data_IF_337073595431
#
_entry.id   IF_337073595431
#
_cell.length_a   1.000
_cell.length_b   1.000
_cell.length_c   1.000
_cell.angle_alpha   90.00
_cell.angle_beta   90.00
_cell.angle_gamma   90.00
#
_symmetry.space_group_name_H-M   'P 1'
#
loop_
_entity.id
_entity.type
_entity.pdbx_description
1 polymer ?
#
# COMPACT_ATOMS: atom_id res chain seq x y z
N UNK A 1 -27.93 42.38 -31.39
CA UNK A 1 -26.54 42.82 -31.29
C UNK A 1 -26.31 42.67 -30.07
N UNK A 2 -25.39 41.63 -29.77
CA UNK A 2 -24.13 41.31 -29.71
C UNK A 2 -23.34 41.58 -28.71
N UNK A 3 -22.84 40.76 -27.95
CA UNK A 3 -21.69 39.98 -28.36
C UNK A 3 -21.43 38.89 -26.85
N UNK A 4 -21.65 37.73 -27.13
CA UNK A 4 -20.63 36.85 -27.20
C UNK A 4 -19.76 36.28 -25.95
N UNK A 5 -19.06 35.16 -25.61
CA UNK A 5 -18.22 34.94 -24.86
C UNK A 5 -17.20 35.48 -23.78
N UNK A 6 -18.24 34.64 -22.76
CA UNK A 6 -17.18 34.27 -21.53
C UNK A 6 -17.66 32.76 -21.12
N UNK A 7 -18.24 31.72 -22.29
CA UNK A 7 -17.07 30.74 -22.25
C UNK A 7 -16.84 29.77 -21.08
N UNK A 8 -18.17 28.91 -20.90
CA UNK A 8 -17.36 27.63 -20.62
C UNK A 8 -16.70 27.18 -19.09
N UNK A 9 -16.75 27.38 -17.62
CA UNK A 9 -16.86 26.59 -16.84
C UNK A 9 -17.71 25.65 -16.39
N UNK A 10 -17.60 24.94 -17.06
CA UNK A 10 -18.20 23.64 -16.85
C UNK A 10 -17.07 22.81 -17.28
N UNK A 11 -16.98 21.50 -15.95
CA UNK A 11 -16.34 20.50 -16.35
C UNK A 11 -14.95 20.75 -15.61
N UNK A 12 -14.92 20.28 -14.16
CA UNK A 12 -13.97 19.80 -13.82
C UNK A 12 -14.26 19.13 -12.33
N UNK A 13 -15.23 19.03 -11.86
CA UNK A 13 -15.86 18.52 -10.70
C UNK A 13 -16.54 17.04 -10.93
N UNK A 14 -15.28 16.36 -12.11
CA UNK A 14 -15.60 14.89 -12.63
C UNK A 14 -14.44 13.91 -12.17
N UNK A 15 -13.21 14.01 -11.66
CA UNK A 15 -12.40 13.31 -11.37
C UNK A 15 -12.09 13.18 -9.63
N UNK A 16 -12.65 14.04 -9.26
CA UNK A 16 -12.21 13.24 -7.70
C UNK A 16 -12.84 11.55 -7.54
N UNK A 17 -13.26 10.82 -8.96
CA UNK A 17 -13.86 9.46 -8.85
C UNK A 17 -12.50 8.83 -8.77
N UNK A 18 -12.23 8.14 -7.73
CA UNK A 18 -11.89 6.65 -7.35
C UNK A 18 -10.22 6.33 -8.26
N UNK A 19 -9.63 6.88 -7.52
CA UNK A 19 -7.89 6.62 -7.83
C UNK A 19 -7.46 5.29 -6.99
N UNK A 20 -7.71 4.60 -7.82
CA UNK A 20 -7.65 3.10 -6.89
C UNK A 20 -6.28 3.71 -5.92
N UNK A 21 -6.52 3.34 -4.59
CA UNK A 21 -5.72 3.51 -3.38
C UNK A 21 -4.11 2.27 -3.87
N UNK A 22 -4.76 1.40 -4.23
CA UNK A 22 -3.75 0.40 -4.43
C UNK A 22 -3.75 -0.03 -5.95
N UNK A 23 -3.45 0.95 -6.75
CA UNK A 23 -2.83 1.01 -8.05
C UNK A 23 -1.48 1.07 -7.93
N UNK A 24 -1.08 0.15 -8.88
CA UNK A 24 1.23 0.42 -9.10
C UNK A 24 1.54 2.02 -8.40
N UNK A 25 1.15 2.81 -9.21
CA UNK A 25 1.47 4.27 -8.60
C UNK A 25 1.19 5.10 -7.49
N UNK A 26 0.15 4.40 -6.96
CA UNK A 26 -0.47 4.93 -5.71
C UNK A 26 0.02 4.39 -4.49
N UNK A 27 0.72 2.75 -4.91
CA UNK A 27 1.64 1.72 -4.05
C UNK A 27 3.19 2.63 -3.98
N UNK A 28 3.40 2.77 -4.87
CA UNK A 28 4.66 3.29 -5.25
C UNK A 28 5.14 4.87 -4.51
N UNK A 29 3.34 5.96 -4.94
CA UNK A 29 3.97 7.03 -4.17
C UNK A 29 3.92 6.97 -2.51
N UNK A 30 3.01 5.83 -1.82
CA UNK A 30 3.16 5.47 -0.65
C UNK A 30 4.46 4.75 -0.20
N UNK A 31 4.94 4.96 -0.79
CA UNK A 31 6.65 3.57 -0.89
C UNK A 31 7.51 4.80 -0.22
N UNK A 32 7.81 5.81 -1.46
CA UNK A 32 8.47 6.67 -1.52
C UNK A 32 8.22 8.07 -0.54
N UNK A 33 7.02 8.42 -0.27
CA UNK A 33 6.56 8.76 1.14
C UNK A 33 7.29 8.67 2.40
N UNK A 34 7.72 7.61 2.81
CA UNK A 34 7.88 7.01 4.01
C UNK A 34 9.49 6.69 3.78
N UNK A 35 10.34 6.40 2.44
CA UNK A 35 11.83 6.74 2.26
C UNK A 35 12.28 7.91 2.61
N UNK A 36 11.02 8.99 1.91
CA UNK A 36 11.90 10.47 2.34
C UNK A 36 12.49 10.58 0.81
N UNK A 37 11.91 9.91 -0.52
CA UNK A 37 12.66 9.87 -1.89
C UNK A 37 11.76 10.09 -3.21
N UNK A 38 12.00 10.46 -3.98
CA UNK A 38 11.29 10.68 -5.18
C UNK A 38 10.57 8.92 -5.62
N UNK A 39 9.45 9.41 -6.34
CA UNK A 39 9.00 7.94 -6.93
C UNK A 39 9.75 7.38 -8.00
N UNK A 40 10.24 8.33 -8.30
CA UNK A 40 10.73 7.76 -10.01
C UNK A 40 12.71 7.11 -9.69
N UNK A 41 12.63 7.52 -8.10
CA UNK A 41 14.58 6.93 -7.65
C UNK A 41 14.20 5.61 -7.36
N UNK A 42 12.75 4.68 -7.07
CA UNK A 42 12.42 3.46 -7.18
C UNK A 42 12.40 2.53 -7.49
N UNK A 43 13.50 1.81 -7.96
CA UNK A 43 13.47 0.76 -8.60
C UNK A 43 12.40 -0.88 -8.32
N UNK A 44 11.60 -1.23 -9.06
CA UNK A 44 10.43 -2.03 -8.78
C UNK A 44 11.30 -3.46 -8.67
N UNK A 45 12.80 -3.71 -8.71
CA UNK A 45 13.06 -5.00 -8.30
C UNK A 45 14.43 -4.95 -6.77
N UNK A 46 14.38 -3.74 -6.40
CA UNK A 46 15.78 -3.56 -5.58
C UNK A 46 14.71 -3.71 -4.10
N UNK A 47 15.40 -4.33 -3.27
CA UNK A 47 15.19 -4.63 -1.84
C UNK A 47 14.78 -2.96 -1.09
N UNK A 48 13.89 -2.71 -0.38
CA UNK A 48 13.04 -1.72 0.01
C UNK A 48 13.88 -1.34 1.40
N UNK A 49 14.40 -2.76 1.67
CA UNK A 49 14.86 -2.36 3.44
C UNK A 49 16.35 -2.19 3.22
N UNK A 50 17.38 -2.15 1.92
CA UNK A 50 18.46 -1.75 1.51
C UNK A 50 18.11 -0.18 1.27
N UNK A 51 17.02 0.32 0.70
CA UNK A 51 16.38 1.44 0.52
C UNK A 51 16.75 2.47 1.87
N UNK A 52 16.82 1.86 3.12
CA UNK A 52 15.86 2.13 4.12
C UNK A 52 14.71 2.20 4.69
N UNK A 53 14.36 1.40 4.05
CA UNK A 53 12.88 1.10 4.76
C UNK A 53 13.08 0.27 6.14
N UNK A 54 12.45 0.98 7.11
CA UNK A 54 12.31 -0.13 8.31
C UNK A 54 11.05 -0.69 9.07
N UNK A 55 10.62 -1.54 9.95
CA UNK A 55 10.13 -2.23 10.39
C UNK A 55 8.80 -1.14 10.77
N UNK A 56 8.48 0.24 11.49
CA UNK A 56 7.81 1.18 11.54
C UNK A 56 7.33 1.78 10.80
N UNK A 57 7.97 2.18 9.46
CA UNK A 57 7.54 2.35 7.97
C UNK A 57 6.38 1.49 7.62
N UNK A 58 7.01 0.12 7.73
CA UNK A 58 6.73 -1.25 7.10
C UNK A 58 5.01 -1.00 7.48
N UNK A 59 5.07 -1.20 9.24
CA UNK A 59 3.97 -1.36 9.92
C UNK A 59 2.67 -0.09 9.73
N UNK A 60 3.36 1.21 9.45
CA UNK A 60 2.29 2.10 8.97
C UNK A 60 1.87 2.20 7.44
N UNK A 61 2.71 1.84 6.73
CA UNK A 61 1.97 1.24 5.47
C UNK A 61 0.72 -0.11 5.39
N UNK A 62 0.96 -1.39 6.16
CA UNK A 62 0.03 -2.01 6.16
C UNK A 62 -0.84 -1.45 7.05
N UNK A 63 -0.68 -0.57 8.02
CA UNK A 63 -2.17 0.01 8.76
C UNK A 63 -2.95 1.08 7.66
N UNK A 64 -1.90 1.95 6.72
CA UNK A 64 -2.34 2.62 6.23
C UNK A 64 -3.62 1.68 4.83
N UNK A 65 -2.96 0.52 4.13
CA UNK A 65 -3.50 0.10 2.98
C UNK A 65 -5.07 -0.51 3.95
N UNK A 66 -4.75 -1.56 5.39
CA UNK A 66 -5.70 -2.13 5.95
C UNK A 66 -7.21 -1.25 5.77
N UNK A 67 -7.01 0.08 6.12
CA UNK A 67 -8.12 1.29 6.17
C UNK A 67 -8.62 1.17 5.14
N UNK A 68 -7.88 1.24 3.74
CA UNK A 68 -8.06 1.10 2.25
C UNK A 68 -9.07 0.13 2.43
N UNK A 69 -8.91 -0.87 2.61
CA UNK A 69 -9.56 -2.29 2.39
C UNK A 69 -8.70 -3.60 2.22
N UNK A 70 -7.18 -3.31 2.37
CA UNK A 70 -6.43 -4.54 1.89
C UNK A 70 -6.42 -5.18 3.10
N UNK A 71 -6.10 -6.64 2.49
CA UNK A 71 -5.59 -8.03 3.38
C UNK A 71 -4.82 -8.23 3.82
N UNK A 72 -3.19 -7.01 3.66
CA UNK A 72 -1.95 -7.13 3.65
C UNK A 72 -1.72 -7.24 4.75
N UNK A 73 -0.99 -7.89 5.03
CA UNK A 73 0.04 -8.06 6.50
C UNK A 73 1.78 -8.23 6.24
N UNK A 74 2.40 -7.78 7.13
CA UNK A 74 3.74 -7.63 7.54
C UNK A 74 4.61 -8.36 6.45
N UNK A 75 4.28 -10.15 7.08
CA UNK A 75 4.54 -11.01 6.64
C UNK A 75 4.37 -11.53 4.96
N UNK A 76 3.30 -10.74 4.31
CA UNK A 76 3.35 -10.50 2.77
C UNK A 76 4.13 -9.76 2.41
N UNK A 77 4.61 -8.70 3.28
CA UNK A 77 5.27 -7.59 2.60
C UNK A 77 7.00 -7.78 2.78
N UNK A 78 7.10 -8.44 4.15
CA UNK A 78 8.36 -8.89 4.37
C UNK A 78 9.03 -10.36 3.37
N UNK A 79 8.24 -10.89 2.56
CA UNK A 79 8.45 -12.09 2.09
C UNK A 79 9.06 -11.87 0.73
N UNK A 80 8.84 -10.64 -0.05
CA UNK A 80 9.44 -10.08 -1.19
C UNK A 80 9.12 -8.93 -0.84
N UNK A 81 10.20 -8.30 -0.26
CA UNK A 81 10.16 -6.36 -0.32
C UNK A 81 10.65 -5.35 -1.14
N UNK A 82 10.21 -5.84 -2.20
CA UNK A 82 10.31 -5.31 -3.43
C UNK A 82 8.75 -4.53 -4.02
N UNK A 83 9.31 -3.10 -4.71
CA UNK A 83 7.88 -2.39 -5.02
C UNK A 83 6.89 -3.01 -6.03
N UNK A 84 7.87 -4.52 -7.06
CA UNK A 84 6.87 -5.02 -8.46
C UNK A 84 6.50 -5.72 -7.91
N UNK A 85 6.42 -6.11 -6.04
CA UNK A 85 5.69 -7.52 -5.51
C UNK A 85 5.13 -6.94 -5.01
N UNK A 86 4.65 -5.93 -4.33
CA UNK A 86 4.11 -5.21 -3.31
C UNK A 86 2.76 -4.76 -3.92
N UNK A 87 3.27 -4.41 -5.41
CA UNK A 87 1.74 -3.52 -5.99
C UNK A 87 1.07 -4.65 -6.88
N UNK A 88 2.26 -6.10 -7.44
CA UNK A 88 1.63 -7.42 -8.00
C UNK A 88 0.63 -7.79 -6.54
N UNK A 89 0.99 -7.78 -5.33
CA UNK A 89 -0.26 -8.26 -4.30
C UNK A 89 -1.19 -7.80 -3.83
N UNK A 90 -0.98 -6.65 -3.78
CA UNK A 90 -1.87 -4.90 -3.64
C UNK A 90 -3.37 -5.47 -4.97
N UNK A 91 -2.86 -5.55 -6.14
CA UNK A 91 -3.58 -5.82 -7.10
C UNK A 91 -4.39 -6.88 -7.07
N UNK A 92 -3.95 -7.94 -6.55
CA UNK A 92 -4.45 -9.50 -6.91
C UNK A 92 -5.38 -9.88 -5.67
N UNK A 93 -4.89 -8.91 -4.58
CA UNK A 93 -5.86 -9.34 -3.48
C UNK A 93 -7.94 -8.15 -3.85
N UNK A 94 -7.66 -7.64 -5.02
CA UNK A 94 -8.93 -7.00 -4.83
C UNK A 94 -9.65 -8.04 -5.58
N UNK A 95 -9.00 -8.78 -6.49
CA UNK A 95 -10.11 -10.29 -6.81
C UNK A 95 -10.65 -11.33 -5.91
N UNK A 96 -10.07 -11.90 -4.82
CA UNK A 96 -9.79 -12.78 -4.06
C UNK A 96 -10.50 -12.75 -2.37
N UNK A 97 -11.66 -12.11 -2.25
CA UNK A 97 -12.02 -12.12 -0.84
C UNK A 97 -12.01 -13.32 -0.15
N UNK A 98 -11.90 -13.33 0.74
CA UNK A 98 -11.82 -13.75 2.59
C UNK A 98 -10.86 -13.13 3.24
N UNK A 99 -11.05 -13.09 4.54
CA UNK A 99 -9.84 -12.23 5.30
C UNK A 99 -9.64 -13.94 6.49
N UNK A 100 -8.24 -13.88 5.79
CA UNK A 100 -7.18 -15.21 6.25
C UNK A 100 -7.12 -14.52 7.66
N UNK A 101 -7.74 -15.08 8.34
CA UNK A 101 -7.94 -15.26 10.04
C UNK A 101 -6.04 -14.05 10.63
N UNK A 102 -6.41 -12.94 11.04
CA UNK A 102 -5.53 -12.37 11.85
C UNK A 102 -5.76 -13.62 12.52
N UNK A 103 -3.94 -14.26 12.54
CA UNK A 103 -3.26 -15.40 13.61
C UNK A 103 -3.56 -14.20 15.01
N UNK A 104 -4.48 -15.02 15.76
CA UNK A 104 -3.95 -14.35 17.27
C UNK A 104 -2.79 -14.76 17.54
N UNK A 105 -1.89 -13.88 18.04
CA UNK A 105 -0.57 -14.38 18.56
C UNK A 105 -0.98 -16.02 19.68
N UNK A 106 0.19 -17.04 19.20
CA UNK A 106 0.06 -18.03 20.55
C UNK A 106 0.66 -17.00 21.18
N UNK A 107 -0.29 -16.61 21.99
CA UNK A 107 0.12 -16.66 23.72
C UNK A 107 1.02 -18.31 23.89
N UNK A 108 2.15 -18.30 23.95
CA UNK A 108 3.26 -19.29 24.02
C UNK A 108 3.24 -19.44 25.57
N UNK A 109 1.95 -19.94 26.19
CA UNK A 109 2.46 -20.56 27.17
C UNK A 109 3.49 -21.87 26.73
N UNK A 110 4.56 -21.25 27.49
CA UNK A 110 5.39 -22.48 27.54
C UNK A 110 5.20 -23.56 28.07
N UNK A 111 4.82 -24.82 27.98
CA UNK A 111 4.68 -25.87 28.89
C UNK A 111 5.64 -26.66 29.34
N UNK A 112 5.93 -26.70 30.36
CA UNK A 112 6.65 -27.44 31.38
C UNK A 112 8.02 -28.17 31.38
N UNK A 113 8.72 -28.95 32.11
CA UNK A 113 8.15 -29.20 33.79
C UNK A 113 9.94 -29.14 34.71
N UNK A 114 10.20 -29.65 35.61
CA UNK A 114 11.11 -30.53 36.51
C UNK A 114 12.45 -29.57 37.09
N UNK A 115 13.08 -30.17 38.22
CA UNK A 115 12.60 -31.10 38.89
C UNK A 115 11.66 -30.89 40.17
#
# INVERSE_FOLDING_TARGET
MSDEAAVQARTAEGDIVSRDPHAPAAVREAVARVLEMAPQELDDDRDLFELGLDSLMLMSLVGAWRREGSAVTFQDLTRTPTLGAWTALLGQRRGGGAPATAHPAPLDASPAPHP
#
